data_IF_258269468989
#
_entry.id   IF_258269468989
#
_cell.length_a   1.000
_cell.length_b   1.000
_cell.length_c   1.000
_cell.angle_alpha   90.00
_cell.angle_beta   90.00
_cell.angle_gamma   90.00
#
_symmetry.space_group_name_H-M   'P 1'
#
loop_
_entity.id
_entity.type
_entity.pdbx_description
1 polymer ?
#
# COMPACT_ATOMS: atom_id res chain seq x y z
N UNK A 1 -20.56 -4.72 -3.06
CA UNK A 1 -20.46 -3.71 -1.71
C UNK A 1 -19.84 -2.31 -1.66
N UNK A 2 -20.48 -1.64 -2.04
CA UNK A 2 -19.78 -0.70 -2.23
C UNK A 2 -18.82 0.30 -0.79
N UNK A 3 -18.18 1.17 -1.16
CA UNK A 3 -16.86 1.52 -0.09
C UNK A 3 -17.61 2.54 0.41
N UNK A 4 -17.39 3.54 1.53
CA UNK A 4 -17.77 4.52 1.78
C UNK A 4 -16.79 5.30 1.45
N UNK A 5 -17.37 6.12 0.65
CA UNK A 5 -16.21 7.58 0.27
C UNK A 5 -15.19 8.33 1.35
N UNK A 6 -16.30 8.35 2.83
CA UNK A 6 -15.64 8.89 3.79
C UNK A 6 -14.77 8.39 4.65
N UNK A 7 -14.57 7.48 4.54
CA UNK A 7 -13.72 6.52 5.22
C UNK A 7 -12.12 6.73 5.01
N UNK A 8 -11.51 7.21 5.90
CA UNK A 8 -10.26 7.35 6.30
C UNK A 8 -9.23 6.75 4.86
N UNK A 9 -9.08 5.82 4.69
CA UNK A 9 -8.52 4.74 3.96
C UNK A 9 -8.61 4.84 2.61
N UNK A 10 -9.89 4.75 2.21
CA UNK A 10 -10.77 5.16 1.05
C UNK A 10 -9.99 7.11 0.50
N UNK A 11 -10.10 7.83 1.40
CA UNK A 11 -9.78 8.94 0.87
C UNK A 11 -8.28 8.95 0.36
N UNK A 12 -7.23 8.15 2.01
CA UNK A 12 -5.76 8.14 1.68
C UNK A 12 -5.30 7.51 0.54
N UNK A 13 -6.33 6.49 -0.05
CA UNK A 13 -6.19 5.94 -1.46
C UNK A 13 -6.08 6.72 -2.91
N UNK A 14 -7.01 7.64 -2.80
CA UNK A 14 -7.24 8.57 -3.96
C UNK A 14 -6.12 9.82 -3.81
N UNK A 15 -5.46 9.87 -2.60
CA UNK A 15 -4.94 11.42 -2.14
C UNK A 15 -3.66 10.77 -3.13
N UNK A 16 -3.04 9.59 -2.60
CA UNK A 16 -1.41 8.97 -2.73
C UNK A 16 -1.35 9.23 -4.72
N UNK A 17 -0.30 9.56 -5.64
CA UNK A 17 -0.07 9.15 -6.79
C UNK A 17 0.41 7.83 -6.68
N UNK A 18 -0.68 6.88 -7.17
CA UNK A 18 0.21 5.47 -6.91
C UNK A 18 1.33 5.17 -8.30
N UNK A 19 0.54 6.00 -9.44
CA UNK A 19 1.54 6.08 -10.42
C UNK A 19 3.06 6.22 -10.31
N UNK A 20 2.89 7.54 -9.93
CA UNK A 20 4.51 8.08 -9.71
C UNK A 20 5.24 7.00 -8.83
N UNK A 21 4.68 6.58 -8.08
CA UNK A 21 5.62 5.84 -6.80
C UNK A 21 5.56 4.23 -7.57
N UNK A 22 4.79 3.80 -8.19
CA UNK A 22 5.32 2.16 -8.31
C UNK A 22 6.31 2.96 -9.71
N UNK A 23 6.56 3.83 -10.66
CA UNK A 23 7.51 4.24 -11.53
C UNK A 23 8.31 4.38 -11.00
N UNK A 24 8.37 4.59 -9.58
CA UNK A 24 10.07 5.14 -8.50
C UNK A 24 10.52 3.88 -8.47
N UNK A 25 9.74 3.14 -7.81
CA UNK A 25 10.39 1.83 -7.35
C UNK A 25 10.30 0.76 -8.68
N UNK A 26 9.98 0.92 -10.09
CA UNK A 26 10.16 0.51 -10.87
C UNK A 26 11.59 0.53 -10.85
N UNK A 27 12.05 1.72 -11.53
CA UNK A 27 13.24 2.49 -11.50
C UNK A 27 14.39 2.20 -10.43
N UNK A 28 14.28 1.75 -9.45
CA UNK A 28 14.94 1.25 -8.10
C UNK A 28 15.03 -0.77 -8.00
N UNK A 29 14.39 -1.07 -8.47
CA UNK A 29 14.01 -2.47 -8.37
C UNK A 29 13.82 -3.33 -9.76
N UNK A 30 13.57 -2.75 -10.68
CA UNK A 30 13.17 -3.07 -11.92
C UNK A 30 11.86 -3.13 -12.50
N UNK A 31 12.22 -4.16 -13.73
CA UNK A 31 10.65 -4.08 -14.18
C UNK A 31 9.52 -5.13 -13.92
N UNK A 32 9.35 -5.28 -12.22
CA UNK A 32 8.43 -5.89 -12.13
C UNK A 32 7.07 -5.67 -12.11
N UNK A 33 6.07 -6.51 -12.15
CA UNK A 33 4.43 -5.94 -12.64
C UNK A 33 4.13 -4.68 -10.96
N UNK A 34 4.08 -3.88 -12.10
CA UNK A 34 3.40 -2.25 -11.38
C UNK A 34 2.44 -2.51 -10.10
N UNK A 35 1.95 -3.75 -10.24
CA UNK A 35 0.54 -3.64 -9.11
C UNK A 35 1.32 -4.70 -7.98
N UNK A 36 1.97 -5.27 -7.96
CA UNK A 36 2.87 -5.65 -7.33
C UNK A 36 3.50 -5.03 -5.81
N UNK A 37 4.10 -3.96 -6.44
CA UNK A 37 4.54 -2.95 -5.70
C UNK A 37 3.62 -1.97 -5.13
N UNK A 38 2.76 -1.81 -5.93
CA UNK A 38 1.37 -1.19 -4.95
C UNK A 38 1.34 -2.27 -3.99
N UNK A 39 1.22 -3.50 -4.00
CA UNK A 39 0.62 -3.98 -2.69
C UNK A 39 1.91 -4.07 -1.52
N UNK A 40 3.05 -4.16 -2.01
CA UNK A 40 4.22 -3.89 -1.30
C UNK A 40 3.86 -2.91 -0.77
N UNK A 41 3.83 -1.56 -1.30
CA UNK A 41 4.00 -0.30 -0.63
C UNK A 41 2.85 -0.11 0.25
N UNK A 42 1.81 -0.62 -0.14
CA UNK A 42 0.51 -0.27 0.62
C UNK A 42 0.47 -1.91 1.65
N UNK A 43 1.33 -2.55 1.84
CA UNK A 43 1.02 -3.21 3.01
C UNK A 43 2.10 -3.14 3.90
N UNK A 44 3.37 -2.27 3.62
CA UNK A 44 4.64 -2.33 3.93
C UNK A 44 3.65 -0.59 5.14
N UNK A 45 2.91 0.57 4.38
CA UNK A 45 2.49 1.41 5.17
C UNK A 45 1.39 1.30 6.38
N UNK A 46 0.27 0.09 5.51
CA UNK A 46 -0.29 -0.23 6.84
C UNK A 46 0.04 -0.64 8.12
N UNK A 47 1.09 -1.53 7.86
CA UNK A 47 2.31 -2.21 9.07
C UNK A 47 2.27 -1.46 9.98
N UNK A 48 3.32 -0.21 9.43
CA UNK A 48 4.17 1.23 10.10
C UNK A 48 2.93 1.54 10.61
N UNK A 49 2.07 2.29 10.42
CA UNK A 49 1.06 2.89 10.71
C UNK A 49 0.80 2.36 11.76
N UNK A 50 -0.13 1.11 11.91
CA UNK A 50 -0.53 0.75 12.60
C UNK A 50 0.11 0.03 13.71
N UNK A 51 1.14 -0.04 13.72
CA UNK A 51 2.23 -1.01 14.42
C UNK A 51 2.13 -2.24 14.51
N UNK A 52 1.40 -2.94 13.35
CA UNK A 52 0.88 -3.98 13.48
C UNK A 52 2.63 -5.29 13.51
N UNK A 53 2.34 -6.52 13.99
CA UNK A 53 3.04 -7.69 13.00
C UNK A 53 3.12 -7.87 11.76
N UNK A 54 3.62 -8.37 11.03
CA UNK A 54 3.65 -8.99 9.36
C UNK A 54 1.79 -9.74 9.38
N UNK A 55 1.81 -10.88 10.60
CA UNK A 55 0.81 -11.45 10.46
C UNK A 55 -0.27 -10.92 10.76
N UNK A 56 -0.44 -10.03 11.92
CA UNK A 56 -1.37 -9.27 11.93
C UNK A 56 -2.04 -8.24 10.89
N UNK A 57 -1.09 -7.29 10.14
CA UNK A 57 -1.27 -6.46 8.46
C UNK A 57 -1.93 -7.80 7.94
N UNK A 58 -1.61 -8.65 7.61
CA UNK A 58 -2.49 -9.97 6.52
C UNK A 58 -3.34 -10.29 7.00
N UNK A 59 -4.05 -10.20 8.52
CA UNK A 59 -5.26 -10.38 9.31
C UNK A 59 -6.33 -9.34 8.47
N UNK A 60 -5.73 -8.35 8.85
CA UNK A 60 -6.20 -7.09 8.98
C UNK A 60 -6.74 -6.67 7.08
N UNK A 61 -5.47 -7.00 6.44
CA UNK A 61 -5.81 -6.71 5.02
C UNK A 61 -7.08 -7.73 4.79
N UNK A 62 -7.39 -9.51 4.96
CA UNK A 62 -8.38 -9.93 4.62
C UNK A 62 -9.63 -9.46 5.31
N UNK A 63 -9.89 -9.04 6.35
CA UNK A 63 -11.24 -8.41 6.84
C UNK A 63 -11.30 -7.64 6.07
N UNK A 64 -10.30 -6.80 5.92
CA UNK A 64 -11.02 -4.88 5.67
C UNK A 64 -10.97 -4.92 3.84
N UNK A 65 -11.96 -4.80 3.21
CA UNK A 65 -12.10 -4.05 1.82
C UNK A 65 -11.66 -3.08 1.77
N UNK A 66 -10.93 -1.92 2.81
CA UNK A 66 -10.74 -0.65 2.41
C UNK A 66 -9.19 -0.94 2.27
N UNK A 67 -9.04 -1.91 3.07
CA UNK A 67 -7.24 -1.98 3.49
C UNK A 67 -6.86 -2.69 1.91
N UNK A 68 -7.94 -3.61 1.04
CA UNK A 68 -7.37 -4.23 -0.12
C UNK A 68 -7.53 -3.39 -1.55
N UNK A 69 -8.07 -2.36 -1.14
CA UNK A 69 -8.89 -1.07 -1.85
C UNK A 69 -7.41 -0.55 -2.21
N UNK A 70 -6.87 0.05 -0.52
CA UNK A 70 -5.32 0.94 -0.60
C UNK A 70 -4.45 0.09 -1.85
N UNK A 71 -4.02 -1.34 -1.39
CA UNK A 71 -3.38 -2.00 -1.66
C UNK A 71 -3.45 -2.16 -3.43
N UNK A 72 -4.75 -2.04 -4.07
CA UNK A 72 -4.55 -2.32 -5.13
C UNK A 72 -5.78 -3.29 -6.10
N UNK A 73 -6.34 -3.92 -5.20
CA UNK A 73 -7.00 -4.90 -5.35
C UNK A 73 -8.34 -4.55 -5.49
N UNK A 74 -9.03 -5.07 -6.17
CA UNK A 74 -10.76 -4.61 -6.42
C UNK A 74 -11.72 -4.91 -5.19
N UNK A 75 -11.70 -4.19 -4.34
CA UNK A 75 -12.62 -4.58 -3.27
C UNK A 75 -14.14 -5.19 -3.50
N UNK A 76 -14.80 -5.29 -4.75
CA UNK A 76 -15.77 -6.41 -5.19
C UNK A 76 -15.40 -7.66 -5.20
N UNK A 77 -13.65 -7.84 -5.23
CA UNK A 77 -13.15 -9.22 -5.60
C UNK A 77 -13.34 -10.06 -4.29
N UNK A 78 -13.90 -11.80 -4.02
CA UNK A 78 -13.68 -12.25 -3.10
C UNK A 78 -12.46 -12.84 -2.47
N UNK A 79 -11.61 -12.56 -1.73
CA UNK A 79 -10.11 -12.79 -1.08
C UNK A 79 -10.13 -13.48 -0.05
N UNK A 80 -9.69 -14.86 0.53
CA UNK A 80 -9.99 -15.74 1.18
C UNK A 80 -8.42 -16.04 1.63
N UNK A 81 -7.84 -15.39 1.47
CA UNK A 81 -6.13 -15.65 1.42
C UNK A 81 -5.45 -14.76 0.98
N UNK A 82 -4.08 -14.58 1.69
CA UNK A 82 -3.01 -13.53 1.04
C UNK A 82 -2.43 -14.20 0.31
N UNK A 83 -2.10 -13.45 -1.13
CA UNK A 83 -0.96 -14.28 -1.54
C UNK A 83 0.21 -14.92 -1.27
N UNK A 84 1.04 -14.32 -0.53
CA UNK A 84 2.49 -14.91 0.04
C UNK A 84 1.99 -15.47 1.37
N UNK A 85 3.02 -15.69 2.39
CA UNK A 85 3.45 -16.09 3.57
C UNK A 85 3.57 -14.75 4.30
N UNK A 86 3.24 -14.22 5.09
CA UNK A 86 3.06 -12.91 6.18
C UNK A 86 4.58 -12.72 6.25
N UNK A 87 5.43 -13.58 6.38
CA UNK A 87 6.86 -13.66 6.55
C UNK A 87 7.51 -12.84 5.28
N UNK A 88 6.79 -12.94 4.60
CA UNK A 88 7.28 -11.99 2.75
C UNK A 88 7.41 -10.88 3.14
N UNK A 89 6.22 -10.28 3.93
CA UNK A 89 6.38 -8.93 4.10
C UNK A 89 7.23 -8.16 5.59
N UNK A 90 8.10 -8.89 5.89
CA UNK A 90 9.25 -8.50 6.50
C UNK A 90 9.96 -8.52 6.01
N UNK A 91 10.27 -9.61 4.82
CA UNK A 91 11.89 -9.58 3.91
C UNK A 91 11.52 -8.42 3.11
N UNK A 92 9.65 -7.43 2.24
CA UNK A 92 9.75 -6.61 2.09
C UNK A 92 10.78 -5.06 2.35
N UNK A 93 10.17 -5.55 3.92
CA UNK A 93 10.33 -3.81 4.69
C UNK A 93 12.04 -4.11 4.69
N UNK A 94 12.71 -5.41 4.63
CA UNK A 94 14.42 -5.08 4.92
C UNK A 94 14.26 -4.60 3.78
N UNK A 95 14.03 -5.57 2.49
CA UNK A 95 14.87 -5.12 1.32
C UNK A 95 14.21 -3.61 0.81
N UNK A 96 13.20 -3.20 1.31
CA UNK A 96 12.32 -1.85 0.81
C UNK A 96 13.26 -0.53 1.64
N UNK A 97 14.03 -1.05 2.62
CA UNK A 97 14.14 0.00 3.95
C UNK A 97 15.17 0.68 2.52
N UNK A 98 15.32 2.24 2.71
CA UNK A 98 15.84 3.25 2.09
C UNK A 98 15.12 3.41 1.21
N UNK A 99 15.54 3.45 -0.44
CA UNK A 99 15.11 3.93 -1.51
C UNK A 99 13.40 3.74 -1.28
N UNK A 100 12.77 2.43 -1.51
CA UNK A 100 12.08 2.18 -1.58
C UNK A 100 10.69 3.25 -0.73
N UNK A 101 11.29 3.31 0.85
CA UNK A 101 10.54 3.97 1.34
C UNK A 101 10.42 5.32 1.31
N UNK A 102 11.78 5.94 0.66
CA UNK A 102 11.72 7.24 0.23
C UNK A 102 10.97 7.59 -0.77
N UNK A 103 10.68 6.47 -1.86
CA UNK A 103 9.89 7.12 -3.05
C UNK A 103 7.98 6.57 -2.28
N UNK A 104 7.78 5.95 -1.03
CA UNK A 104 6.84 5.70 -0.71
C UNK A 104 6.25 6.95 0.17
N UNK A 105 7.22 7.38 1.01
CA UNK A 105 6.89 9.03 1.42
C UNK A 105 7.24 10.11 0.80
N UNK A 106 7.84 10.29 -0.33
CA UNK A 106 7.77 10.64 -1.55
C UNK A 106 5.96 11.72 -1.66
N UNK A 107 5.63 10.57 -2.35
CA UNK A 107 4.27 9.82 -3.05
C UNK A 107 3.15 10.59 -1.72
N UNK A 108 3.52 10.23 -0.42
CA UNK A 108 2.49 10.72 0.45
C UNK A 108 3.11 11.74 0.96
N UNK A 109 3.98 12.75 0.83
CA UNK A 109 4.64 14.14 0.97
C UNK A 109 3.90 14.55 0.24
N UNK A 110 3.95 14.66 -1.16
CA UNK A 110 3.08 14.91 -2.29
C UNK A 110 1.47 15.46 -2.56
N UNK A 111 1.23 13.92 -1.79
CA UNK A 111 -0.62 14.33 -2.00
C UNK A 111 -0.76 14.77 -0.83
N UNK A 112 -0.18 15.02 0.44
CA UNK A 112 -0.21 15.77 2.00
C UNK A 112 -0.01 17.10 1.31
N UNK A 113 0.67 17.81 0.45
CA UNK A 113 1.07 19.06 0.13
C UNK A 113 0.03 19.63 -0.93
N UNK A 114 -0.45 18.82 -1.93
CA UNK A 114 -1.59 19.11 -2.51
C UNK A 114 -3.08 19.43 -1.92
N UNK A 115 -2.85 18.68 -0.82
CA UNK A 115 -4.02 18.45 0.11
C UNK A 115 -4.13 19.81 0.79
N UNK A 116 -3.40 20.44 1.36
CA UNK A 116 -2.85 21.61 2.20
C UNK A 116 -3.12 22.90 1.44
N UNK A 117 -2.69 23.00 -0.48
CA UNK A 117 -2.95 24.24 -1.31
C UNK A 117 -3.81 23.93 -1.10
N UNK A 118 -4.59 23.19 -1.60
CA UNK A 118 -6.29 23.04 -2.16
C UNK A 118 -7.13 23.49 -1.31
#
# INVERSE_FOLDING_TARGET
>A
MMLNPDHEIYKLTNEIDWSHLQNEMRKIYGNADSAKYRLIAGMLYLKVMSGYSSREVVSRWLECPYCRYFCGVDPRQEITEFPYRPVVIDIWEREMSGAGVKAMNFALAKSTLIKQVA
#
